data_IF_205518633644
#
_entry.id   IF_205518633644
#
_cell.length_a   1.000
_cell.length_b   1.000
_cell.length_c   1.000
_cell.angle_alpha   90.00
_cell.angle_beta   90.00
_cell.angle_gamma   90.00
#
_symmetry.space_group_name_H-M   'P 1'
#
loop_
_entity.id
_entity.type
_entity.pdbx_description
1 polymer ?
#
# COMPACT_ATOMS: atom_id res chain seq x y z
N UNK A 1 28.46 -1.35 -9.48
CA UNK A 1 28.40 -0.10 -8.97
C UNK A 1 27.06 0.87 -9.29
N UNK A 2 26.25 0.42 -10.28
CA UNK A 2 25.07 1.37 -10.00
C UNK A 2 23.94 0.91 -9.59
N UNK A 3 23.96 -0.09 -8.71
CA UNK A 3 22.74 -1.07 -7.70
C UNK A 3 23.34 0.35 -6.14
N UNK A 4 24.26 0.42 -5.52
CA UNK A 4 24.52 0.97 -4.75
C UNK A 4 24.37 2.75 -4.47
N UNK A 5 24.51 3.02 -5.82
CA UNK A 5 24.25 4.31 -6.10
C UNK A 5 22.75 4.75 -5.95
N UNK A 6 21.97 3.52 -6.81
CA UNK A 6 20.52 4.02 -6.80
C UNK A 6 19.95 3.74 -5.30
N UNK A 7 20.35 2.95 -4.91
CA UNK A 7 19.81 2.73 -3.16
C UNK A 7 19.50 3.96 -2.45
N UNK A 8 21.22 4.63 -2.47
CA UNK A 8 21.77 5.88 -1.65
C UNK A 8 20.73 7.18 -2.41
N UNK A 9 20.36 6.95 -3.39
CA UNK A 9 19.07 7.71 -3.77
C UNK A 9 18.11 7.83 -3.28
N UNK A 10 17.46 6.95 -3.68
CA UNK A 10 16.25 6.32 -2.54
C UNK A 10 16.27 6.68 -1.14
N UNK A 11 17.53 6.20 -0.81
CA UNK A 11 17.40 6.61 0.72
C UNK A 11 17.45 7.95 0.81
N UNK A 12 17.98 8.67 0.59
CA UNK A 12 18.08 10.29 0.77
C UNK A 12 16.55 11.41 -0.05
N UNK A 13 16.19 10.19 -0.85
CA UNK A 13 14.70 10.37 -1.14
C UNK A 13 13.46 10.72 -0.43
N UNK A 14 13.63 9.38 0.46
CA UNK A 14 12.77 8.55 1.94
C UNK A 14 12.89 9.61 3.18
N UNK A 15 14.29 10.19 2.83
CA UNK A 15 14.35 11.06 4.38
C UNK A 15 14.20 12.39 4.12
N UNK A 16 13.62 12.96 2.72
CA UNK A 16 13.18 13.91 2.18
C UNK A 16 12.04 14.22 2.71
N UNK A 17 11.36 13.31 2.40
CA UNK A 17 9.62 13.09 2.56
C UNK A 17 9.59 13.18 3.95
N UNK A 18 10.55 12.40 5.12
CA UNK A 18 10.37 12.31 6.41
C UNK A 18 10.33 13.56 7.07
N UNK A 19 11.28 14.11 6.74
CA UNK A 19 11.87 15.75 7.40
C UNK A 19 10.50 16.57 6.61
N UNK A 20 10.30 16.41 5.76
CA UNK A 20 8.63 17.08 4.92
C UNK A 20 7.66 17.12 6.48
N UNK A 21 7.46 15.76 6.67
CA UNK A 21 6.36 15.68 7.58
C UNK A 21 6.41 16.28 9.01
N UNK A 22 7.90 16.24 9.06
CA UNK A 22 8.32 16.83 10.72
C UNK A 22 8.33 15.88 11.58
N UNK A 23 8.06 16.63 12.53
CA UNK A 23 8.48 15.41 13.84
C UNK A 23 7.23 14.44 14.10
N UNK A 24 7.63 13.04 14.44
CA UNK A 24 6.86 11.97 14.92
C UNK A 24 5.38 12.76 16.09
N UNK A 25 4.42 12.24 15.89
CA UNK A 25 3.72 12.49 17.04
C UNK A 25 3.85 12.19 17.78
N UNK A 26 3.83 12.35 19.55
CA UNK A 26 3.66 11.47 20.48
C UNK A 26 2.77 10.19 20.69
N UNK A 27 3.02 9.01 20.60
CA UNK A 27 2.32 7.38 20.83
C UNK A 27 1.37 7.63 21.63
N UNK A 28 1.95 8.26 23.27
CA UNK A 28 1.11 8.30 24.36
C UNK A 28 1.04 10.06 24.80
N UNK A 29 -0.01 10.53 25.37
CA UNK A 29 0.15 11.79 25.90
C UNK A 29 1.00 12.21 27.59
N UNK A 30 1.03 10.89 27.86
CA UNK A 30 2.04 10.30 29.05
C UNK A 30 3.22 9.25 29.46
N UNK A 31 4.41 9.54 29.83
CA UNK A 31 4.82 7.80 29.67
C UNK A 31 4.77 6.96 29.93
N UNK A 32 4.70 5.92 29.09
CA UNK A 32 4.84 3.92 29.11
C UNK A 32 5.40 3.63 30.19
N UNK A 33 4.99 2.70 30.99
CA UNK A 33 5.41 2.29 32.10
C UNK A 33 6.36 1.01 31.86
N UNK A 34 7.29 0.45 32.27
CA UNK A 34 8.08 -0.69 31.50
C UNK A 34 6.91 -1.84 31.75
N UNK A 35 5.84 -2.35 32.45
CA UNK A 35 5.70 -3.32 32.07
C UNK A 35 4.55 -2.91 30.84
N UNK A 36 3.70 -1.85 30.25
CA UNK A 36 3.49 -1.65 29.54
C UNK A 36 4.33 -1.47 28.36
N UNK A 37 5.19 -1.01 28.00
CA UNK A 37 6.17 -1.44 27.37
C UNK A 37 6.51 -2.78 26.53
N UNK A 38 6.38 -4.14 27.52
CA UNK A 38 6.77 -5.09 26.98
C UNK A 38 5.15 -6.21 26.76
N UNK A 39 4.08 -4.99 26.85
CA UNK A 39 3.13 -6.03 26.82
C UNK A 39 3.10 -5.40 24.92
N UNK A 40 3.25 -3.90 24.87
CA UNK A 40 3.54 -3.05 23.54
C UNK A 40 4.37 -4.22 22.82
N UNK A 41 5.50 -4.28 23.09
CA UNK A 41 6.42 -5.37 22.32
C UNK A 41 6.14 -6.16 21.43
N UNK A 42 5.28 -6.98 22.70
CA UNK A 42 4.70 -8.52 22.24
C UNK A 42 3.50 -8.50 21.28
N UNK A 43 2.37 -6.73 21.37
CA UNK A 43 1.79 -7.12 20.54
C UNK A 43 2.28 -6.40 18.90
N UNK A 44 2.73 -5.47 18.87
CA UNK A 44 3.82 -4.81 18.02
C UNK A 44 4.53 -5.97 17.23
N UNK A 45 5.06 -6.72 18.04
CA UNK A 45 6.34 -7.54 17.71
C UNK A 45 5.32 -8.70 16.80
N UNK A 46 4.52 -8.92 16.77
CA UNK A 46 3.43 -10.18 16.15
C UNK A 46 3.60 -9.94 14.83
N UNK A 47 3.59 -10.96 14.02
CA UNK A 47 3.09 -10.66 12.72
C UNK A 47 1.41 -10.96 12.29
N UNK A 48 0.98 -11.19 13.01
CA UNK A 48 -0.56 -11.13 12.62
C UNK A 48 -0.97 -9.41 13.03
N UNK A 49 -0.26 -8.65 13.88
CA UNK A 49 -0.02 -7.10 13.78
C UNK A 49 -0.04 -6.37 12.73
N UNK A 50 1.40 -6.82 12.19
CA UNK A 50 1.75 -6.07 11.15
C UNK A 50 0.71 -6.06 10.03
N UNK A 51 0.24 -7.92 9.66
CA UNK A 51 -1.05 -8.02 8.82
C UNK A 51 -2.09 -7.17 9.00
N UNK A 52 -2.31 -7.05 10.23
CA UNK A 52 -3.23 -6.07 10.61
C UNK A 52 -3.47 -4.46 10.30
N UNK A 53 -1.95 -4.24 10.43
CA UNK A 53 -1.55 -2.43 10.26
C UNK A 53 -1.60 -2.27 8.68
N UNK A 54 -0.96 -3.35 8.00
CA UNK A 54 -0.91 -3.73 6.58
C UNK A 54 -2.38 -3.06 5.88
N UNK A 55 -3.60 -4.59 6.62
CA UNK A 55 -4.98 -4.14 5.98
C UNK A 55 -5.46 -2.59 6.41
N UNK A 56 -5.05 -2.15 7.42
CA UNK A 56 -5.93 -0.76 8.10
C UNK A 56 -5.48 0.02 6.98
N UNK A 57 -3.69 0.14 6.54
CA UNK A 57 -3.27 0.94 5.90
C UNK A 57 -4.20 1.18 4.30
N UNK A 58 -4.47 -0.64 3.82
CA UNK A 58 -5.06 -0.39 2.50
C UNK A 58 -6.60 0.12 2.43
N UNK A 59 -7.32 -0.17 3.80
CA UNK A 59 -8.43 0.02 3.67
C UNK A 59 -8.40 1.78 3.54
N UNK A 60 -7.72 2.73 4.11
CA UNK A 60 -7.80 4.21 4.57
C UNK A 60 -7.48 4.66 3.25
N UNK A 61 -7.09 4.05 2.46
CA UNK A 61 -6.38 4.15 0.90
C UNK A 61 -7.61 4.16 -0.11
N UNK A 62 -8.36 3.21 0.30
CA UNK A 62 -9.40 3.01 -0.97
C UNK A 62 -10.09 3.92 -0.32
N UNK A 63 -10.83 4.28 1.24
CA UNK A 63 -11.79 4.85 1.51
C UNK A 63 -11.66 6.39 1.07
N UNK A 64 -10.57 7.27 1.37
CA UNK A 64 -10.22 8.49 0.94
C UNK A 64 -10.62 8.47 -0.72
N UNK A 65 -9.64 7.49 -1.58
CA UNK A 65 -9.54 7.35 -3.05
C UNK A 65 -11.21 7.69 -3.32
N UNK A 66 -12.29 6.65 -3.09
CA UNK A 66 -13.37 6.18 -3.25
C UNK A 66 -14.44 7.36 -2.87
N UNK A 67 -13.98 7.72 -1.79
CA UNK A 67 -14.61 9.18 -0.94
C UNK A 67 -15.00 10.55 -2.52
N UNK A 68 -13.58 11.23 -2.60
CA UNK A 68 -12.78 11.35 -3.32
C UNK A 68 -13.41 11.58 -4.59
N UNK A 69 -13.22 10.43 -5.37
CA UNK A 69 -13.81 9.79 -6.58
C UNK A 69 -15.68 10.06 -6.52
N UNK A 70 -16.39 9.75 -5.18
CA UNK A 70 -17.67 10.12 -5.40
C UNK A 70 -18.31 11.97 -5.55
N UNK A 71 -17.58 12.09 -4.43
CA UNK A 71 -17.63 13.61 -4.42
C UNK A 71 -17.45 14.61 -5.49
N UNK A 72 -16.46 13.81 -6.11
CA UNK A 72 -15.90 14.74 -7.35
C UNK A 72 -17.11 14.14 -8.89
N UNK A 73 -17.49 13.44 -8.49
CA UNK A 73 -18.72 12.65 -9.44
C UNK A 73 -17.80 12.27 -10.39
N UNK A 74 -16.75 11.19 -10.12
CA UNK A 74 -15.96 10.76 -11.49
C UNK A 74 -16.62 9.05 -11.29
N UNK A 75 -17.22 8.52 -10.09
CA UNK A 75 -17.99 7.36 -9.50
C UNK A 75 -19.62 7.57 -9.48
N UNK A 76 -19.96 6.88 -10.14
CA UNK A 76 -21.52 6.66 -9.65
C UNK A 76 -21.79 5.90 -8.65
N UNK A 77 -23.01 5.34 -8.37
CA UNK A 77 -23.70 4.87 -7.24
C UNK A 77 -22.88 3.31 -6.99
N UNK A 78 -23.15 2.07 -8.68
CA UNK A 78 -23.20 1.51 -9.61
C UNK A 78 -21.74 0.99 -9.18
N UNK A 79 -20.78 2.23 -10.07
CA UNK A 79 -19.33 1.53 -10.00
C UNK A 79 -18.98 1.46 -8.67
N UNK A 80 -19.34 2.25 -7.50
CA UNK A 80 -18.82 2.34 -5.93
C UNK A 80 -19.49 0.64 -5.68
N UNK A 81 -20.37 0.26 -6.17
CA UNK A 81 -20.66 -0.99 -5.12
C UNK A 81 -19.81 -1.88 -5.79
N UNK A 82 -19.74 -2.16 -7.21
CA UNK A 82 -18.67 -3.55 -7.97
C UNK A 82 -17.17 -3.10 -7.40
N UNK A 83 -16.35 -1.81 -6.92
CA UNK A 83 -15.03 -1.80 -6.51
C UNK A 83 -15.49 -2.27 -5.34
N UNK A 84 -16.44 -1.73 -4.29
CA UNK A 84 -16.56 -1.95 -2.93
C UNK A 84 -16.78 -4.13 -2.65
N UNK A 85 -17.54 -4.55 -3.94
CA UNK A 85 -17.38 -5.90 -3.75
C UNK A 85 -16.01 -6.43 -3.84
N UNK A 86 -14.93 -5.99 -4.76
CA UNK A 86 -13.61 -6.63 -4.53
C UNK A 86 -13.20 -6.18 -3.50
N UNK A 87 -12.91 -5.24 -2.93
CA UNK A 87 -12.50 -5.05 -1.22
C UNK A 87 -12.72 -5.64 -0.28
N UNK A 88 -13.97 -6.61 -0.22
CA UNK A 88 -14.47 -7.55 0.37
C UNK A 88 -13.41 -8.24 1.41
N UNK A 89 -12.71 -8.73 0.13
CA UNK A 89 -11.46 -10.08 0.89
C UNK A 89 -9.90 -8.78 1.34
N UNK A 90 -8.86 -9.56 1.74
CA UNK A 90 -7.45 -8.80 2.44
C UNK A 90 -6.95 -8.76 0.97
N UNK A 91 -7.04 -9.73 0.16
CA UNK A 91 -5.96 -9.67 -1.02
C UNK A 91 -6.76 -8.78 -1.99
N UNK A 92 -7.95 -8.89 -2.04
CA UNK A 92 -8.75 -7.28 -3.04
C UNK A 92 -8.56 -5.98 -2.20
N UNK A 93 -8.47 -5.72 -1.59
CA UNK A 93 -7.82 -4.52 -0.87
C UNK A 93 -6.45 -4.31 -0.74
N UNK A 94 -5.60 -5.22 -0.90
CA UNK A 94 -4.26 -5.03 -1.34
C UNK A 94 -3.98 -4.61 -2.67
N UNK A 95 -4.54 -5.05 -3.31
CA UNK A 95 -4.66 -4.93 -4.89
C UNK A 95 -5.46 -3.65 -5.32
N UNK A 96 -6.57 -2.98 -4.76
CA UNK A 96 -7.45 -2.10 -4.79
C UNK A 96 -6.22 -1.02 -4.20
N UNK A 97 -5.90 -0.63 -3.09
CA UNK A 97 -5.49 0.05 -2.88
C UNK A 97 -3.50 0.14 -3.61
N UNK A 98 -2.78 -0.79 -4.20
CA UNK A 98 -1.77 -0.44 -4.68
C UNK A 98 -2.21 0.06 -5.92
N UNK A 99 -3.17 0.00 -6.72
CA UNK A 99 -3.23 0.31 -8.26
C UNK A 99 -3.84 2.05 -7.40
N UNK A 100 -4.63 2.06 -6.31
CA UNK A 100 -5.21 3.84 -5.74
C UNK A 100 -3.94 4.38 -5.56
N UNK A 101 -2.83 4.15 -5.50
CA UNK A 101 -1.55 4.59 -4.99
C UNK A 101 -1.01 5.53 -6.18
N UNK A 102 -1.26 4.66 -7.39
CA UNK A 102 -0.19 4.48 -8.15
C UNK A 102 -1.12 5.39 -9.57
N UNK A 103 -2.19 5.53 -9.11
CA UNK A 103 -3.87 6.28 -10.34
C UNK A 103 -4.38 7.53 -9.18
N UNK A 104 -4.53 9.09 -10.60
CA UNK A 104 -4.79 9.53 -9.68
C UNK A 104 -6.32 9.51 -9.80
N UNK A 105 -7.50 10.12 -9.25
CA UNK A 105 -8.65 9.88 -8.51
C UNK A 105 -9.62 9.91 -10.01
N UNK A 106 -9.08 11.10 -11.14
CA UNK A 106 -9.56 11.35 -12.43
C UNK A 106 -9.97 9.96 -13.08
N UNK A 107 -9.38 9.03 -12.47
CA UNK A 107 -8.73 7.86 -13.54
C UNK A 107 -9.65 6.71 -12.70
N UNK A 108 -10.47 6.96 -12.01
CA UNK A 108 -11.12 6.01 -11.04
C UNK A 108 -11.60 5.32 -11.41
N UNK A 109 -12.75 5.73 -12.66
CA UNK A 109 -13.88 4.99 -13.69
C UNK A 109 -13.22 4.00 -14.54
N UNK A 110 -11.84 3.66 -14.38
CA UNK A 110 -11.17 2.67 -15.18
C UNK A 110 -10.91 1.64 -13.80
N UNK A 111 -11.31 1.65 -12.91
CA UNK A 111 -10.76 0.50 -11.86
C UNK A 111 -11.69 -0.25 -11.54
N UNK A 112 -12.89 -0.28 -11.88
CA UNK A 112 -13.29 -0.98 -11.70
C UNK A 112 -13.66 -2.57 -13.52
N UNK A 113 -13.12 -1.82 -14.70
CA UNK A 113 -12.63 -2.32 -15.87
C UNK A 113 -11.92 -3.03 -16.16
N UNK A 114 -10.38 -2.94 -15.39
CA UNK A 114 -8.97 -3.08 -15.24
C UNK A 114 -8.64 -4.03 -14.37
N UNK A 115 -9.48 -3.80 -12.92
CA UNK A 115 -9.50 -5.01 -12.11
C UNK A 115 -10.06 -6.44 -12.42
N UNK A 116 -11.20 -6.49 -13.47
CA UNK A 116 -11.98 -7.28 -13.82
C UNK A 116 -11.31 -8.60 -14.51
N UNK A 117 -10.06 -8.61 -15.37
CA UNK A 117 -10.60 -9.83 -16.58
C UNK A 117 -8.96 -10.43 -16.88
N UNK A 118 -7.75 -9.92 -15.66
CA UNK A 118 -6.45 -10.20 -15.88
C UNK A 118 -6.39 -11.63 -15.13
N UNK A 119 -5.89 -12.52 -15.53
CA UNK A 119 -5.15 -13.71 -15.33
C UNK A 119 -4.10 -13.15 -15.09
N UNK A 120 -3.11 -13.42 -14.07
CA UNK A 120 -1.77 -12.90 -13.74
C UNK A 120 -0.93 -13.68 -14.85
N UNK A 121 -0.35 -13.02 -15.79
CA UNK A 121 0.53 -13.49 -16.72
C UNK A 121 1.76 -13.13 -16.20
N UNK A 122 2.57 -14.20 -16.23
CA UNK A 122 4.01 -14.53 -15.87
C UNK A 122 4.60 -13.92 -17.15
N UNK A 123 5.32 -12.98 -16.60
CA UNK A 123 6.48 -12.30 -17.68
C UNK A 123 7.12 -13.02 -18.25
N UNK A 124 7.44 -13.15 -19.27
CA UNK A 124 8.17 -13.77 -20.30
C UNK A 124 9.66 -12.61 -20.03
N UNK A 125 10.39 -12.57 -20.03
CA UNK A 125 11.65 -11.74 -20.52
C UNK A 125 12.09 -11.69 -21.86
N UNK A 126 11.94 -10.65 -22.30
CA UNK A 126 12.22 -10.32 -24.05
C UNK A 126 13.89 -10.32 -23.48
N UNK A 127 14.80 -11.00 -25.02
CA UNK A 127 16.32 -10.24 -24.62
C UNK A 127 16.42 -8.85 -24.56
N UNK A 128 17.16 -8.27 -24.10
CA UNK A 128 17.44 -7.49 -23.52
C UNK A 128 16.39 -6.44 -22.93
N UNK A 129 15.96 -7.09 -21.77
CA UNK A 129 14.83 -6.91 -20.69
C UNK A 129 15.79 -6.07 -19.60
N UNK A 130 15.29 -5.00 -18.52
CA UNK A 130 16.20 -4.82 -17.31
C UNK A 130 16.26 -5.78 -17.04
N UNK A 131 17.26 -6.79 -16.09
CA UNK A 131 17.36 -7.49 -14.75
C UNK A 131 15.95 -7.28 -13.90
N UNK A 132 15.48 -8.75 -13.58
CA UNK A 132 13.94 -9.07 -12.89
C UNK A 132 14.62 -9.49 -11.73
N UNK A 133 13.76 -9.07 -10.20
CA UNK A 133 14.57 -9.96 -9.07
C UNK A 133 14.12 -11.23 -9.42
N UNK A 134 15.04 -12.12 -9.42
CA UNK A 134 15.25 -13.44 -9.17
C UNK A 134 15.09 -13.59 -7.49
N UNK A 135 13.79 -14.68 -7.48
CA UNK A 135 13.60 -15.18 -6.58
C UNK A 135 14.36 -16.49 -6.34
N UNK A 136 15.80 -16.14 -5.21
CA UNK A 136 16.71 -17.48 -5.06
C UNK A 136 16.00 -17.87 -3.74
N UNK A 137 15.53 -19.38 -4.30
CA UNK A 137 14.44 -20.51 -3.26
C UNK A 137 16.04 -20.47 -2.00
N UNK A 138 15.22 -20.07 -0.63
CA UNK A 138 15.67 -20.75 0.86
C UNK A 138 15.93 -22.10 0.65
N UNK A 139 17.08 -22.39 1.06
CA UNK A 139 17.11 -24.14 1.24
C UNK A 139 17.14 -24.44 2.44
#
# INVERSE_FOLDING_TARGET
MSDANDTLQMNDVLAGIEQAFGPESAFTAEPVSEPEKQVLAKVFGDDGYQDYLQDQINRQVIRDYLLNARILGFIDKDQLEEILHRAASFEGRAVLALHMIMRSVEEAWNLAQECGEGSLQVLRPVPGSPPQLELIPQR
#
